data_IF_203479015571
#
_entry.id   IF_203479015571
#
_cell.length_a   1.000
_cell.length_b   1.000
_cell.length_c   1.000
_cell.angle_alpha   90.00
_cell.angle_beta   90.00
_cell.angle_gamma   90.00
#
_symmetry.space_group_name_H-M   'P 1'
#
loop_
_entity.id
_entity.type
_entity.pdbx_description
1 polymer ?
#
# COMPACT_ATOMS: atom_id res chain seq x y z
N UNK A 1 -40.33 -66.46 -4.65
CA UNK A 1 -39.55 -65.49 -3.83
C UNK A 1 -39.60 -64.42 -5.26
N UNK A 2 -40.70 -63.11 -5.44
CA UNK A 2 -40.30 -62.32 -6.48
C UNK A 2 -38.83 -61.90 -6.60
N UNK A 3 -37.92 -61.56 -7.87
CA UNK A 3 -36.81 -61.04 -8.68
C UNK A 3 -37.18 -59.66 -8.20
N UNK A 4 -36.54 -58.99 -7.66
CA UNK A 4 -36.71 -57.28 -7.63
C UNK A 4 -36.08 -56.55 -9.19
N UNK A 5 -37.09 -56.30 -9.79
CA UNK A 5 -36.19 -55.27 -11.01
C UNK A 5 -34.78 -54.97 -11.47
N UNK A 6 -34.51 -55.54 -12.02
CA UNK A 6 -33.01 -54.80 -12.55
C UNK A 6 -32.91 -53.42 -12.66
N UNK A 7 -34.16 -53.06 -13.00
CA UNK A 7 -34.28 -51.22 -12.36
C UNK A 7 -34.13 -50.59 -11.54
N UNK A 8 -34.68 -51.01 -10.49
CA UNK A 8 -34.81 -50.65 -9.00
C UNK A 8 -33.34 -50.12 -8.67
N UNK A 9 -32.42 -51.89 -8.80
CA UNK A 9 -31.51 -51.84 -8.23
C UNK A 9 -30.78 -50.89 -8.26
N UNK A 10 -30.50 -50.70 -10.30
CA UNK A 10 -29.41 -49.99 -10.89
C UNK A 10 -29.88 -48.18 -10.19
N UNK A 11 -31.32 -48.03 -10.54
CA UNK A 11 -31.71 -46.82 -9.28
C UNK A 11 -30.90 -46.37 -8.32
N UNK A 12 -31.17 -47.50 -7.24
CA UNK A 12 -30.69 -47.28 -5.76
C UNK A 12 -29.90 -47.82 -5.83
N UNK A 13 -28.40 -48.42 -6.74
CA UNK A 13 -26.95 -47.94 -6.74
C UNK A 13 -26.61 -46.21 -7.22
N UNK A 14 -27.14 -45.89 -8.44
CA UNK A 14 -27.32 -44.65 -8.70
C UNK A 14 -27.17 -42.98 -7.81
N UNK A 15 -28.57 -43.47 -6.81
CA UNK A 15 -28.69 -42.54 -6.13
C UNK A 15 -27.80 -42.73 -4.85
N UNK A 16 -27.12 -43.90 -4.09
CA UNK A 16 -26.41 -44.03 -3.21
C UNK A 16 -24.96 -43.29 -3.99
N UNK A 17 -24.57 -43.63 -5.23
CA UNK A 17 -23.28 -42.88 -5.67
C UNK A 17 -23.78 -41.31 -6.05
N UNK A 18 -24.84 -40.81 -6.24
CA UNK A 18 -24.70 -39.44 -6.30
C UNK A 18 -24.56 -38.89 -4.62
N UNK A 19 -25.34 -39.68 -3.76
CA UNK A 19 -25.37 -39.50 -2.24
C UNK A 19 -23.96 -39.40 -1.51
N UNK A 20 -23.32 -40.76 -1.63
CA UNK A 20 -21.30 -40.82 -1.66
C UNK A 20 -20.88 -39.18 -2.10
N UNK A 21 -20.99 -38.64 -3.77
CA UNK A 21 -20.33 -38.10 -4.28
C UNK A 21 -20.79 -36.25 -3.51
N UNK A 22 -22.27 -36.29 -3.49
CA UNK A 22 -22.50 -35.13 -2.60
C UNK A 22 -21.50 -35.20 -1.15
N UNK A 23 -21.82 -35.65 -0.58
CA UNK A 23 -20.99 -36.23 1.06
C UNK A 23 -19.52 -35.50 0.79
N UNK A 24 -18.63 -36.32 -0.30
CA UNK A 24 -17.34 -35.98 -0.78
C UNK A 24 -17.17 -34.80 -0.79
N UNK A 25 -18.21 -34.23 -1.63
CA UNK A 25 -18.12 -32.70 -2.13
C UNK A 25 -18.25 -32.01 -0.93
N UNK A 26 -19.01 -31.98 -0.12
CA UNK A 26 -19.45 -31.67 1.46
C UNK A 26 -18.08 -31.65 2.24
N UNK A 27 -17.74 -32.77 2.03
CA UNK A 27 -16.62 -33.25 3.26
C UNK A 27 -15.47 -32.59 2.60
N UNK A 28 -14.97 -32.36 1.24
CA UNK A 28 -13.50 -31.76 0.83
C UNK A 28 -14.26 -30.06 0.88
N UNK A 29 -15.41 -29.76 0.67
CA UNK A 29 -15.65 -27.95 1.16
C UNK A 29 -15.08 -27.46 2.51
N UNK A 30 -15.93 -28.57 3.41
CA UNK A 30 -15.73 -28.34 5.12
C UNK A 30 -14.40 -28.40 5.34
N UNK A 31 -13.26 -29.31 5.03
CA UNK A 31 -11.74 -29.50 4.99
C UNK A 31 -11.00 -28.34 4.37
N UNK A 32 -11.36 -28.34 2.97
CA UNK A 32 -10.70 -26.57 2.92
C UNK A 32 -11.18 -25.58 3.47
N UNK A 33 -12.12 -25.06 4.01
CA UNK A 33 -12.52 -24.25 4.49
C UNK A 33 -12.10 -24.09 6.33
N UNK A 34 -11.89 -25.39 6.74
CA UNK A 34 -11.06 -25.89 8.25
C UNK A 34 -9.57 -25.57 7.71
N UNK A 35 -9.19 -25.41 6.97
CA UNK A 35 -7.97 -25.58 6.34
C UNK A 35 -7.31 -23.87 6.10
N UNK A 36 -8.78 -23.30 5.22
CA UNK A 36 -8.33 -21.87 5.54
C UNK A 36 -8.38 -20.91 6.71
N UNK A 37 -9.30 -21.74 7.50
CA UNK A 37 -9.29 -21.34 9.22
C UNK A 37 -7.67 -21.35 9.88
N UNK A 38 -7.53 -22.77 9.83
CA UNK A 38 -6.29 -23.08 10.63
C UNK A 38 -5.38 -22.40 9.75
N UNK A 39 -5.04 -22.18 8.60
CA UNK A 39 -4.10 -20.83 8.12
C UNK A 39 -4.25 -19.48 8.11
N UNK A 40 -4.98 -19.24 8.45
CA UNK A 40 -5.55 -17.71 9.34
C UNK A 40 -5.37 -17.90 10.45
N UNK A 41 -5.43 -18.80 11.51
CA UNK A 41 -4.96 -18.61 13.08
C UNK A 41 -3.66 -19.44 12.84
N UNK A 42 -2.73 -19.49 12.13
CA UNK A 42 -1.64 -20.36 12.22
C UNK A 42 -0.38 -18.74 11.67
N UNK A 43 -1.51 -18.20 11.05
CA UNK A 43 -0.77 -16.86 10.52
C UNK A 43 -1.03 -15.56 10.89
N UNK A 44 -2.13 -15.54 12.09
CA UNK A 44 -2.65 -14.48 13.19
C UNK A 44 -1.38 -15.32 14.66
N UNK A 45 -1.24 -15.74 14.69
CA UNK A 45 -0.30 -16.98 15.70
C UNK A 45 0.97 -16.21 15.54
N UNK A 46 1.85 -16.03 14.30
CA UNK A 46 2.55 -15.82 13.23
C UNK A 46 3.02 -14.40 13.39
N UNK A 47 2.20 -14.03 13.16
CA UNK A 47 2.03 -12.86 14.01
C UNK A 47 2.67 -12.22 15.00
N UNK A 48 2.40 -13.02 16.15
CA UNK A 48 2.57 -12.48 17.68
C UNK A 48 4.02 -12.88 17.70
N UNK A 49 4.80 -13.58 17.13
CA UNK A 49 6.26 -14.45 17.45
C UNK A 49 7.29 -13.66 16.63
N UNK A 50 7.75 -11.95 16.68
CA UNK A 50 8.42 -11.62 16.66
C UNK A 50 9.76 -11.53 17.55
N UNK A 51 10.94 -12.23 17.75
CA UNK A 51 12.13 -12.00 18.35
C UNK A 51 12.15 -10.62 19.30
N UNK A 52 12.01 -10.63 20.40
CA UNK A 52 11.96 -9.25 20.82
C UNK A 52 13.75 -8.79 20.97
N UNK A 53 14.65 -8.29 20.12
CA UNK A 53 15.79 -7.57 20.35
C UNK A 53 15.39 -6.24 20.70
N UNK A 54 16.17 -5.58 21.93
CA UNK A 54 15.33 -4.16 22.45
C UNK A 54 15.97 -3.28 21.83
N UNK A 55 15.19 -2.55 20.66
CA UNK A 55 15.78 -1.38 20.20
C UNK A 55 15.59 -0.47 20.88
N UNK A 56 16.40 0.62 20.96
CA UNK A 56 16.03 1.74 21.51
C UNK A 56 14.69 2.61 21.67
N UNK A 57 13.62 2.77 22.29
CA UNK A 57 12.60 3.77 22.45
C UNK A 57 12.68 4.96 22.28
N UNK A 58 13.88 5.64 22.46
CA UNK A 58 13.93 7.13 22.20
C UNK A 58 15.43 7.19 21.73
N UNK A 59 15.31 8.54 20.62
CA UNK A 59 16.30 8.29 19.19
C UNK A 59 16.98 9.77 19.36
N UNK A 60 18.06 10.05 19.50
CA UNK A 60 18.19 11.44 19.95
C UNK A 60 18.71 12.17 18.32
N UNK A 61 17.83 13.03 18.15
CA UNK A 61 17.86 13.77 16.79
C UNK A 61 19.66 14.21 16.30
N UNK A 62 20.05 15.12 17.40
CA UNK A 62 21.58 15.01 16.87
C UNK A 62 22.47 14.44 16.05
N UNK A 63 22.39 13.09 16.79
CA UNK A 63 23.40 11.96 16.36
C UNK A 63 22.55 11.01 14.83
N UNK A 64 21.14 11.54 14.84
CA UNK A 64 20.55 10.28 13.87
C UNK A 64 19.86 11.06 12.47
N UNK A 65 19.94 12.61 13.11
CA UNK A 65 19.12 12.98 11.22
C UNK A 65 20.58 14.14 10.93
N UNK A 66 21.39 13.19 10.03
CA UNK A 66 22.29 14.67 9.31
C UNK A 66 21.22 15.80 8.85
N UNK A 67 22.26 16.82 9.36
CA UNK A 67 21.17 18.44 8.58
C UNK A 67 21.14 17.96 7.66
N UNK A 68 20.15 18.68 6.74
CA UNK A 68 19.61 18.56 5.30
C UNK A 68 20.76 19.55 4.63
N UNK A 69 21.92 18.90 3.74
CA UNK A 69 22.53 19.37 2.78
C UNK A 69 21.75 20.71 1.83
N UNK A 70 22.37 21.37 2.41
CA UNK A 70 21.24 23.14 1.44
C UNK A 70 20.75 23.11 0.75
N UNK A 71 19.63 23.66 0.53
CA UNK A 71 18.93 23.62 -0.30
C UNK A 71 19.26 24.44 -1.85
N UNK A 72 19.98 23.86 -2.89
CA UNK A 72 20.10 24.35 -4.08
C UNK A 72 19.11 24.92 -5.17
N UNK A 73 18.77 25.69 -3.89
CA UNK A 73 17.36 26.50 -4.86
C UNK A 73 17.51 27.37 -5.97
N UNK A 74 17.77 27.22 -7.05
CA UNK A 74 17.05 27.84 -8.50
C UNK A 74 16.12 26.83 -9.19
N UNK A 75 15.24 27.66 -8.76
CA UNK A 75 13.44 27.45 -9.21
C UNK A 75 12.57 28.15 -8.85
N UNK A 76 11.23 28.18 -9.08
CA UNK A 76 10.04 28.94 -8.32
C UNK A 76 9.89 27.56 -7.40
N UNK A 77 8.83 28.27 -6.32
CA UNK A 77 8.23 27.21 -5.33
C UNK A 77 7.65 26.48 -6.08
N UNK A 78 7.54 25.40 -5.99
CA UNK A 78 6.41 24.22 -6.50
C UNK A 78 4.84 24.41 -5.62
N UNK A 79 4.11 24.06 -6.24
CA UNK A 79 2.75 24.52 -5.59
C UNK A 79 2.60 23.99 -4.11
N UNK A 80 1.75 24.76 -3.37
CA UNK A 80 1.52 23.97 -2.04
C UNK A 80 0.75 22.81 -2.02
N UNK A 81 1.39 21.69 -1.56
CA UNK A 81 0.66 20.30 -1.72
C UNK A 81 1.42 19.68 -0.56
N UNK A 82 0.93 18.92 0.90
CA UNK A 82 1.57 18.29 1.55
C UNK A 82 1.57 16.45 0.68
N UNK A 83 2.43 15.88 1.46
CA UNK A 83 2.86 14.45 1.08
C UNK A 83 2.06 13.72 2.52
N UNK A 84 1.73 12.82 1.86
CA UNK A 84 0.48 12.17 2.40
C UNK A 84 0.58 10.52 2.88
N UNK A 85 0.77 9.84 3.75
CA UNK A 85 0.98 8.42 4.16
C UNK A 85 -0.42 8.54 5.47
N UNK A 86 -1.03 6.53 4.86
CA UNK A 86 -1.74 6.45 5.45
C UNK A 86 -1.65 5.04 5.76
N UNK A 87 -1.82 4.52 7.26
CA UNK A 87 -1.91 3.13 7.92
C UNK A 87 -3.16 3.34 8.66
N UNK A 88 -4.15 2.14 7.98
CA UNK A 88 -5.91 1.96 8.12
C UNK A 88 -5.62 0.49 9.14
N UNK A 89 -4.81 -0.10 9.41
CA UNK A 89 -4.60 -1.01 10.86
C UNK A 89 -4.82 -0.53 11.93
N UNK A 90 -4.86 -0.81 12.74
CA UNK A 90 -4.81 -0.52 14.48
C UNK A 90 -3.59 -0.52 14.94
N UNK A 91 -2.40 -0.57 13.89
CA UNK A 91 -1.16 -1.02 14.22
C UNK A 91 -0.76 0.47 14.57
N UNK A 92 0.47 0.43 15.77
CA UNK A 92 1.08 1.78 16.26
C UNK A 92 2.39 1.30 16.19
N UNK A 93 3.02 0.34 15.73
CA UNK A 93 4.38 -0.05 15.77
C UNK A 93 4.94 0.03 14.12
N UNK A 94 5.33 1.34 13.55
CA UNK A 94 5.75 1.15 12.16
C UNK A 94 7.06 0.76 11.95
N UNK A 95 7.17 -0.45 11.17
CA UNK A 95 8.01 -1.36 11.33
C UNK A 95 9.43 -0.36 9.87
N UNK A 96 10.64 -1.07 9.61
CA UNK A 96 11.60 -0.47 8.87
C UNK A 96 11.30 -0.02 7.50
N UNK A 97 10.41 -0.39 6.94
CA UNK A 97 10.14 -0.18 5.62
C UNK A 97 9.10 1.16 5.49
N UNK A 98 7.90 1.16 6.50
CA UNK A 98 7.43 2.54 7.01
C UNK A 98 8.26 3.72 7.42
N UNK A 99 9.24 3.29 8.27
CA UNK A 99 9.81 4.39 8.92
C UNK A 99 10.78 5.38 7.31
N UNK A 100 11.71 4.25 6.75
CA UNK A 100 12.34 4.48 5.94
C UNK A 100 11.55 5.37 4.41
N UNK A 101 10.06 4.89 4.40
CA UNK A 101 9.10 5.43 3.72
C UNK A 101 9.12 6.85 3.60
N UNK A 102 8.35 7.22 5.13
CA UNK A 102 8.34 8.62 5.64
C UNK A 102 9.68 9.24 5.58
N UNK A 103 10.72 7.96 6.17
CA UNK A 103 12.12 9.24 6.35
C UNK A 103 13.10 9.59 4.96
N UNK A 104 12.50 9.43 3.81
CA UNK A 104 13.26 9.49 2.65
C UNK A 104 11.93 10.85 1.56
N UNK A 105 10.73 10.45 2.22
CA UNK A 105 9.45 11.70 1.65
C UNK A 105 10.30 12.54 2.34
N UNK A 106 10.38 12.70 3.72
CA UNK A 106 10.98 14.24 4.41
C UNK A 106 12.15 14.63 4.23
N UNK A 107 12.82 13.76 3.67
CA UNK A 107 14.04 13.89 2.90
C UNK A 107 14.12 14.85 2.09
N UNK A 108 13.85 14.13 0.95
CA UNK A 108 13.41 14.81 -0.39
C UNK A 108 12.68 15.97 -0.73
N UNK A 109 11.45 16.72 0.53
CA UNK A 109 10.99 17.33 0.43
C UNK A 109 11.07 18.67 1.78
N UNK A 110 12.36 19.20 2.08
CA UNK A 110 12.89 19.62 3.67
C UNK A 110 12.05 20.41 3.84
N UNK A 111 10.66 21.05 2.16
CA UNK A 111 10.03 22.62 2.84
C UNK A 111 8.10 22.03 2.82
N UNK A 112 8.21 21.12 2.62
CA UNK A 112 6.82 20.51 2.68
C UNK A 112 6.84 19.53 3.53
N UNK A 113 4.87 19.59 3.95
CA UNK A 113 4.61 19.01 5.21
C UNK A 113 4.60 17.32 5.09
N UNK A 114 5.09 16.28 5.23
CA UNK A 114 4.60 14.82 5.53
C UNK A 114 4.20 14.54 6.33
N UNK A 115 2.69 14.51 6.03
CA UNK A 115 1.33 14.05 6.79
C UNK A 115 1.35 12.04 7.15
N UNK A 116 1.63 11.82 7.79
CA UNK A 116 1.34 10.37 8.25
C UNK A 116 -0.05 10.20 9.05
N UNK A 117 -1.56 9.65 8.35
CA UNK A 117 -2.35 9.49 9.12
C UNK A 117 -2.53 8.11 9.34
N UNK A 118 -2.99 8.01 10.57
CA UNK A 118 -2.98 6.18 11.20
C UNK A 118 -4.23 6.24 12.05
N UNK A 119 -4.72 4.94 11.64
CA UNK A 119 -5.91 4.45 12.39
C UNK A 119 -6.08 4.10 13.85
N UNK A 120 -5.04 3.20 13.89
CA UNK A 120 -4.55 2.96 15.72
C UNK A 120 -3.97 3.54 16.39
N UNK A 121 -4.19 5.08 16.01
CA UNK A 121 -3.26 6.38 16.96
C UNK A 121 -4.82 7.02 17.78
N UNK A 122 -4.97 7.25 18.93
CA UNK A 122 -6.32 7.91 19.95
C UNK A 122 -6.57 8.91 19.13
N UNK A 123 -7.43 9.48 19.19
CA UNK A 123 -8.21 10.92 18.93
C UNK A 123 -7.45 11.83 20.10
N UNK A 124 -7.25 12.60 19.78
CA UNK A 124 -6.55 13.64 20.86
C UNK A 124 -5.72 13.90 21.79
N UNK A 125 -4.41 14.59 21.93
CA UNK A 125 -3.47 14.74 22.96
C UNK A 125 -3.00 13.39 23.97
N UNK A 126 -3.19 12.41 22.91
CA UNK A 126 -2.32 11.29 23.63
C UNK A 126 -0.94 11.56 22.66
N UNK A 127 0.44 11.52 23.93
CA UNK A 127 1.44 11.23 23.24
C UNK A 127 1.42 10.10 22.30
N UNK A 128 2.57 10.23 21.17
CA UNK A 128 2.88 9.17 20.38
C UNK A 128 3.00 7.91 21.49
N UNK A 129 2.62 6.61 20.90
CA UNK A 129 3.30 5.56 21.75
C UNK A 129 4.76 5.61 21.94
N UNK A 130 5.15 5.03 23.10
CA UNK A 130 6.91 4.50 22.90
C UNK A 130 7.25 3.47 22.12
N UNK A 131 7.95 4.36 20.76
CA UNK A 131 8.29 3.24 19.77
C UNK A 131 9.31 4.34 19.27
N UNK A 132 10.44 2.80 18.90
CA UNK A 132 11.92 4.26 18.15
C UNK A 132 11.03 4.10 16.71
N UNK A 133 10.49 4.24 15.80
CA UNK A 133 9.93 4.74 14.33
C UNK A 133 9.49 5.86 15.02
N UNK A 134 8.57 6.14 16.04
CA UNK A 134 7.65 7.22 15.78
C UNK A 134 8.96 7.90 16.69
N UNK A 135 9.94 7.74 18.02
CA UNK A 135 10.89 8.91 18.13
C UNK A 135 11.62 9.50 17.01
N UNK A 136 11.96 7.93 15.88
CA UNK A 136 12.63 8.82 14.74
C UNK A 136 12.42 10.12 13.67
N UNK A 137 10.86 9.27 13.56
CA UNK A 137 10.17 10.28 12.75
C UNK A 137 9.74 12.25 13.25
N UNK A 138 9.90 11.90 14.82
CA UNK A 138 9.70 13.25 15.63
C UNK A 138 10.80 13.62 15.26
N UNK A 139 12.14 13.65 14.88
CA UNK A 139 13.24 14.41 14.55
C UNK A 139 13.49 15.02 13.34
N UNK A 140 12.15 15.10 12.49
CA UNK A 140 12.21 15.15 11.17
C UNK A 140 11.60 16.47 11.31
N UNK A 141 11.76 17.52 11.40
CA UNK A 141 10.48 18.90 11.61
C UNK A 141 9.55 19.12 10.44
N UNK A 142 9.32 18.65 9.14
CA UNK A 142 8.22 18.66 8.58
C UNK A 142 7.51 17.35 8.40
N UNK A 143 7.78 16.41 9.47
CA UNK A 143 6.80 15.36 9.24
C UNK A 143 5.81 15.93 10.78
N UNK A 144 4.66 15.67 10.41
CA UNK A 144 3.44 15.16 11.17
C UNK A 144 2.87 13.71 11.54
N UNK A 145 2.68 13.36 12.59
CA UNK A 145 1.90 11.89 12.71
C UNK A 145 0.71 12.24 13.61
N UNK A 146 -0.48 12.03 13.06
CA UNK A 146 -1.85 12.34 13.20
C UNK A 146 -3.08 11.00 13.31
N UNK A 147 -3.67 11.15 13.91
CA UNK A 147 -5.07 10.14 14.26
C UNK A 147 -5.59 9.99 12.87
N UNK A 148 -5.92 8.80 12.35
CA UNK A 148 -6.95 8.59 11.18
C UNK A 148 -8.46 8.94 11.53
N UNK A 149 -9.10 10.37 11.36
CA UNK A 149 -10.51 10.36 11.41
C UNK A 149 -11.02 9.91 9.85
N UNK A 150 -11.52 8.81 9.84
CA UNK A 150 -12.17 8.16 8.71
C UNK A 150 -13.67 8.98 8.43
N UNK A 151 -14.53 9.14 9.21
CA UNK A 151 -15.87 10.10 9.16
C UNK A 151 -15.45 11.23 9.03
N UNK A 152 -14.24 11.89 9.40
CA UNK A 152 -14.25 13.55 9.08
C UNK A 152 -13.65 13.41 7.48
N UNK A 153 -12.94 12.31 7.16
CA UNK A 153 -11.95 12.10 5.83
C UNK A 153 -12.93 11.76 5.23
N UNK A 154 -14.16 10.99 5.26
CA UNK A 154 -15.31 10.89 4.33
C UNK A 154 -16.36 11.83 3.80
N UNK A 155 -16.76 12.87 4.97
CA UNK A 155 -17.19 13.33 4.92
C UNK A 155 -17.52 14.46 3.77
N UNK A 156 -18.76 14.62 3.55
CA UNK A 156 -18.44 15.51 1.97
C UNK A 156 -18.41 14.89 0.69
N UNK A 157 -18.38 13.44 0.61
CA UNK A 157 -17.99 12.72 -0.15
C UNK A 157 -18.77 11.38 -0.56
N UNK A 158 -18.97 11.05 -1.78
CA UNK A 158 -19.75 10.12 -1.69
C UNK A 158 -19.12 8.66 -1.23
N UNK A 159 -17.95 8.91 -0.42
CA UNK A 159 -17.42 7.14 0.29
C UNK A 159 -18.50 7.49 1.53
N UNK A 160 -18.99 8.54 2.12
CA UNK A 160 -18.89 8.73 3.29
C UNK A 160 -20.51 7.49 3.62
N UNK A 161 -21.15 7.78 2.38
CA UNK A 161 -22.62 6.37 2.33
C UNK A 161 -22.05 5.78 1.82
N UNK A 162 -20.66 4.82 1.41
CA UNK A 162 -20.13 3.26 1.31
C UNK A 162 -19.77 3.54 2.61
N UNK A 163 -18.97 3.87 3.46
CA UNK A 163 -18.51 3.55 4.81
C UNK A 163 -19.46 3.34 5.87
N UNK A 164 -20.60 4.39 5.61
CA UNK A 164 -21.40 3.82 6.73
C UNK A 164 -21.93 2.16 6.69
N UNK A 165 -22.15 2.16 4.73
CA UNK A 165 -23.09 0.85 5.13
C UNK A 165 -22.29 -0.56 4.44
N UNK A 166 -20.90 -0.32 4.70
CA UNK A 166 -19.87 -1.13 4.15
C UNK A 166 -19.80 -2.16 5.40
N UNK A 167 -19.80 -3.60 5.21
CA UNK A 167 -19.96 -4.81 5.96
C UNK A 167 -18.76 -5.08 6.73
N UNK A 168 -17.87 -4.11 7.24
CA UNK A 168 -16.38 -4.11 7.50
C UNK A 168 -15.87 -6.02 7.99
N UNK A 169 -17.00 -6.18 8.56
CA UNK A 169 -15.86 -7.86 9.22
C UNK A 169 -16.26 -8.41 8.74
N UNK A 170 -17.43 -8.70 7.21
CA UNK A 170 -17.79 -9.79 6.36
C UNK A 170 -16.95 -9.94 4.76
N UNK A 171 -16.44 -8.69 4.30
CA UNK A 171 -16.01 -8.12 3.79
C UNK A 171 -14.39 -8.61 3.42
N UNK A 172 -13.90 -9.53 2.46
CA UNK A 172 -12.38 -10.16 2.46
C UNK A 172 -11.36 -9.50 2.66
N UNK A 173 -11.71 -8.45 1.48
CA UNK A 173 -10.51 -7.13 1.15
C UNK A 173 -11.20 -5.76 1.85
N UNK A 174 -11.70 -5.52 3.27
CA UNK A 174 -12.23 -4.77 3.33
C UNK A 174 -10.90 -3.19 3.87
N UNK A 175 -10.04 -3.78 4.07
CA UNK A 175 -8.87 -3.27 4.66
C UNK A 175 -8.09 -2.35 3.27
N UNK A 176 -7.65 -3.18 2.54
CA UNK A 176 -7.30 -2.54 1.08
C UNK A 176 -7.79 -2.07 0.69
N UNK A 177 -9.22 -2.11 0.43
CA UNK A 177 -10.56 -1.34 0.34
C UNK A 177 -10.56 -0.16 1.07
N UNK A 178 -10.51 0.04 2.29
CA UNK A 178 -10.40 1.04 3.15
C UNK A 178 -9.16 1.93 2.39
N UNK A 179 -7.72 1.51 2.94
CA UNK A 179 -6.61 2.11 2.13
C UNK A 179 -6.85 3.35 0.72
N UNK A 180 -7.39 2.25 -0.08
CA UNK A 180 -7.83 2.73 -1.50
C UNK A 180 -8.82 3.98 -1.21
N UNK A 181 -9.89 3.66 -0.53
CA UNK A 181 -10.76 5.08 -0.66
C UNK A 181 -10.02 6.47 0.37
N UNK A 182 -9.29 5.99 1.30
CA UNK A 182 -8.61 7.05 2.49
C UNK A 182 -7.79 7.87 1.19
N UNK A 183 -6.94 6.89 0.51
CA UNK A 183 -5.65 7.75 -0.66
C UNK A 183 -6.45 8.81 -1.94
N UNK A 184 -8.09 7.76 -2.29
CA UNK A 184 -8.89 9.11 -3.09
C UNK A 184 -9.26 9.95 -2.46
N UNK A 185 -9.96 10.16 -1.13
CA UNK A 185 -10.43 10.82 -0.36
C UNK A 185 -9.59 11.65 -0.20
N UNK A 186 -8.22 11.69 0.26
CA UNK A 186 -7.23 12.60 0.89
C UNK A 186 -7.05 13.82 -0.48
N UNK A 187 -6.59 12.80 -1.74
CA UNK A 187 -6.32 13.69 -2.76
C UNK A 187 -7.77 14.54 -3.43
N UNK A 188 -8.59 14.13 -3.41
CA UNK A 188 -9.84 15.03 -3.38
C UNK A 188 -10.09 16.25 -2.70
N UNK A 189 -9.82 16.09 -1.38
CA UNK A 189 -9.97 17.31 -0.34
C UNK A 189 -8.48 17.81 -0.09
N UNK A 190 -7.39 17.46 -0.49
CA UNK A 190 -6.07 18.11 0.09
C UNK A 190 -5.74 18.49 -1.25
N UNK A 191 -5.40 17.07 -2.17
CA UNK A 191 -4.53 17.03 -3.07
C UNK A 191 -3.23 16.99 -2.67
N UNK A 192 -2.16 17.72 -3.42
CA UNK A 192 -0.87 16.91 -3.39
C UNK A 192 0.01 15.70 -3.20
N UNK A 193 0.64 15.18 -2.69
CA UNK A 193 0.86 13.79 -2.93
C UNK A 193 0.21 12.72 -2.25
N UNK A 194 0.12 11.92 -2.62
CA UNK A 194 -0.13 10.28 -1.75
C UNK A 194 1.13 9.41 -2.04
N UNK A 195 1.57 8.60 -0.90
CA UNK A 195 2.48 7.32 -1.19
C UNK A 195 1.73 6.41 0.02
N UNK A 196 1.83 4.75 -0.29
CA UNK A 196 1.37 4.09 0.31
C UNK A 196 2.82 3.85 0.34
N UNK A 197 2.68 3.25 2.19
CA UNK A 197 3.75 3.22 3.17
C UNK A 197 5.14 1.90 3.61
N UNK A 198 5.27 1.86 2.08
CA UNK A 198 6.24 0.86 1.57
C UNK A 198 6.98 1.61 0.08
N UNK A 199 6.51 2.52 -0.20
CA UNK A 199 7.72 3.56 -1.07
C UNK A 199 9.40 3.85 -0.54
N UNK A 200 10.05 3.91 -1.20
CA UNK A 200 11.14 4.84 -0.97
C UNK A 200 11.54 5.76 -2.22
N UNK A 201 11.52 7.12 -1.52
CA UNK A 201 11.52 8.26 -2.07
C UNK A 201 12.97 8.57 -2.77
N UNK A 202 12.94 8.97 -3.78
CA UNK A 202 14.48 9.29 -4.75
C UNK A 202 14.70 10.61 -5.11
N UNK A 203 13.72 11.09 -5.54
CA UNK A 203 13.85 12.28 -6.17
C UNK A 203 12.40 12.99 -5.77
N UNK A 204 12.60 14.80 -6.02
CA UNK A 204 11.46 15.55 -5.73
C UNK A 204 10.26 15.00 -6.32
N UNK A 205 9.26 14.96 -6.02
CA UNK A 205 7.96 14.49 -6.55
C UNK A 205 7.04 16.00 -6.88
N UNK A 206 7.66 16.94 -6.12
CA UNK A 206 6.49 18.37 -6.70
C UNK A 206 6.24 18.58 -7.87
N UNK A 207 7.18 18.33 -8.77
CA UNK A 207 7.20 18.70 -10.02
C UNK A 207 6.10 17.64 -10.96
N UNK A 208 5.35 16.88 -10.20
CA UNK A 208 4.41 16.10 -10.70
C UNK A 208 3.01 16.15 -10.04
N UNK A 209 2.04 16.84 -11.29
CA UNK A 209 0.80 17.28 -11.07
C UNK A 209 -0.27 16.60 -12.12
N UNK A 210 -1.47 16.18 -11.34
CA UNK A 210 -2.45 15.25 -11.91
C UNK A 210 -1.89 14.27 -12.99
N UNK A 211 -1.08 13.46 -11.82
CA UNK A 211 -0.81 12.44 -12.55
C UNK A 211 -0.44 11.31 -11.27
N UNK A 212 -0.74 9.48 -11.87
CA UNK A 212 -0.69 8.19 -11.10
C UNK A 212 0.59 7.41 -12.11
N UNK A 213 0.36 5.84 -11.28
CA UNK A 213 1.79 5.54 -11.76
C UNK A 213 1.43 4.10 -12.54
N UNK A 214 1.70 3.65 -13.81
CA UNK A 214 1.34 2.78 -14.67
C UNK A 214 2.08 1.49 -13.64
N UNK A 215 1.19 0.34 -13.63
CA UNK A 215 1.91 -0.81 -12.65
C UNK A 215 2.07 -1.66 -13.85
N UNK A 216 1.46 -2.19 -14.74
CA UNK A 216 1.95 -3.08 -16.09
C UNK A 216 0.98 -2.56 -17.17
N UNK A 217 1.28 -3.23 -18.34
CA UNK A 217 0.44 -3.42 -19.47
C UNK A 217 -0.74 -2.97 -19.78
N UNK A 218 -1.77 -3.15 -18.53
CA UNK A 218 -3.15 -3.40 -18.30
C UNK A 218 -3.68 -2.74 -16.91
N UNK A 219 -2.46 -2.59 -16.43
CA UNK A 219 -3.28 -1.72 -14.62
C UNK A 219 -2.53 -0.55 -14.50
N UNK A 220 -3.02 0.56 -13.95
CA UNK A 220 -2.59 1.55 -13.52
C UNK A 220 -2.81 1.57 -12.22
N UNK A 221 -2.19 2.01 -10.73
CA UNK A 221 -1.61 1.61 -9.31
C UNK A 221 -2.02 2.85 -8.44
N UNK A 222 -2.64 2.69 -7.55
CA UNK A 222 -2.92 4.27 -6.49
C UNK A 222 -1.69 4.23 -5.73
N UNK A 223 -0.95 3.41 -5.70
CA UNK A 223 0.14 3.33 -4.61
C UNK A 223 1.16 4.71 -4.55
N UNK A 224 0.96 5.48 -5.90
CA UNK A 224 1.31 6.98 -6.11
C UNK A 224 0.31 7.63 -6.30
N UNK A 225 -0.27 8.77 -5.80
CA UNK A 225 -1.45 9.67 -6.64
C UNK A 225 -0.48 11.08 -6.70
N UNK A 226 -0.64 11.66 -7.36
CA UNK A 226 -0.09 13.15 -7.42
C UNK A 226 -1.32 14.16 -8.09
N UNK A 227 -2.01 14.93 -7.14
CA UNK A 227 -3.29 15.88 -8.02
C UNK A 227 -3.15 17.01 -7.09
N UNK A 228 -4.35 18.06 -7.79
CA UNK A 228 -4.72 18.96 -7.82
C UNK A 228 -6.35 18.66 -6.58
N UNK A 229 -6.13 19.46 -5.41
CA UNK A 229 -7.31 19.35 -4.61
C UNK A 229 -8.63 19.81 -5.67
N UNK A 230 -9.80 18.69 -5.14
CA UNK A 230 -10.99 18.75 -5.95
C UNK A 230 -10.89 18.63 -7.82
N UNK A 231 -9.64 17.74 -8.22
CA UNK A 231 -9.43 17.35 -9.36
C UNK A 231 -10.97 16.34 -10.06
N UNK A 232 -11.49 16.73 -11.05
CA UNK A 232 -12.70 15.74 -11.49
C UNK A 232 -12.44 14.43 -11.96
N UNK A 233 -11.40 14.01 -12.15
CA UNK A 233 -10.86 12.71 -12.36
C UNK A 233 -11.26 11.84 -11.55
N UNK A 234 -10.63 12.29 -9.99
CA UNK A 234 -10.73 11.82 -8.53
C UNK A 234 -11.98 11.73 -8.22
N UNK A 235 -13.03 12.90 -8.22
CA UNK A 235 -14.31 12.68 -8.00
C UNK A 235 -14.82 11.80 -8.22
N UNK A 236 -14.78 11.44 -9.97
CA UNK A 236 -15.01 10.31 -10.36
C UNK A 236 -14.63 8.76 -10.14
N UNK A 237 -13.67 8.67 -9.82
CA UNK A 237 -12.78 7.56 -9.09
C UNK A 237 -14.00 7.60 -7.64
N UNK A 238 -14.35 8.53 -7.03
CA UNK A 238 -14.94 8.16 -5.55
C UNK A 238 -16.65 8.18 -6.20
N UNK A 239 -17.06 8.48 -6.95
CA UNK A 239 -18.51 7.86 -7.75
C UNK A 239 -18.36 6.50 -8.18
N UNK A 240 -17.61 6.28 -8.90
CA UNK A 240 -17.14 4.95 -9.80
C UNK A 240 -16.91 3.78 -8.14
N UNK A 241 -16.68 4.11 -7.27
CA UNK A 241 -15.98 3.27 -5.98
C UNK A 241 -17.41 3.32 -5.33
N UNK A 242 -18.33 3.84 -5.50
CA UNK A 242 -19.58 3.31 -4.50
C UNK A 242 -20.33 3.07 -5.35
N UNK A 243 -20.77 3.03 -6.85
CA UNK A 243 -21.28 2.44 -7.87
C UNK A 243 -21.04 1.08 -7.90
N UNK A 244 -19.96 0.97 -8.10
CA UNK A 244 -19.31 -0.40 -8.85
C UNK A 244 -18.47 -1.49 -7.45
N UNK A 245 -19.26 -1.02 -6.55
CA UNK A 245 -18.51 -1.51 -5.17
C UNK A 245 -18.24 -3.15 -5.21
N UNK A 246 -17.58 -3.40 -4.88
CA UNK A 246 -17.13 -4.98 -5.21
C UNK A 246 -16.12 -5.35 -4.10
N UNK A 247 -16.91 -5.85 -2.81
CA UNK A 247 -15.61 -6.06 -1.80
C UNK A 247 -14.89 -7.54 -1.91
N UNK A 248 -15.42 -8.69 -3.02
CA UNK A 248 -15.02 -9.57 -3.15
C UNK A 248 -13.86 -10.08 -4.02
N UNK A 249 -13.43 -9.01 -4.46
CA UNK A 249 -12.53 -8.73 -6.03
C UNK A 249 -11.06 -7.75 -5.08
N UNK A 250 -10.13 -8.57 -5.63
CA UNK A 250 -8.27 -7.81 -4.42
C UNK A 250 -8.65 -6.75 -5.77
N UNK A 251 -8.22 -5.66 -5.28
CA UNK A 251 -7.93 -4.70 -5.82
C UNK A 251 -8.96 -3.98 -7.05
N UNK A 252 -10.55 -4.66 -7.03
CA UNK A 252 -11.44 -4.22 -8.00
C UNK A 252 -11.83 -2.00 -7.65
N UNK A 253 -11.24 -1.86 -6.31
CA UNK A 253 -11.41 -0.34 -5.98
C UNK A 253 -10.54 0.45 -5.47
N UNK A 254 -8.99 -0.36 -6.09
CA UNK A 254 -8.06 0.08 -6.21
C UNK A 254 -7.43 0.27 -7.32
N UNK A 255 -6.42 -0.38 -8.00
CA UNK A 255 -5.99 -0.39 -9.27
C UNK A 255 -7.25 -0.95 -10.69
N UNK A 256 -7.80 -1.58 -10.12
CA UNK A 256 -9.12 -1.21 -11.56
C UNK A 256 -9.88 -0.39 -11.28
N UNK A 257 -10.12 0.29 -10.38
CA UNK A 257 -10.81 1.61 -10.33
C UNK A 257 -10.14 2.58 -10.98
N UNK A 258 -9.04 3.03 -10.83
CA UNK A 258 -8.47 4.06 -11.35
C UNK A 258 -8.05 3.54 -12.67
N UNK A 259 -7.86 2.22 -13.45
CA UNK A 259 -8.17 1.62 -14.57
C UNK A 259 -8.91 1.79 -15.23
N UNK A 260 -10.00 1.51 -14.89
CA UNK A 260 -11.67 2.03 -15.44
C UNK A 260 -11.50 3.00 -15.80
N UNK A 261 -11.86 4.23 -14.72
CA UNK A 261 -11.84 5.52 -14.95
C UNK A 261 -10.91 6.26 -15.60
N UNK A 262 -9.59 5.64 -15.76
CA UNK A 262 -8.72 6.95 -16.90
C UNK A 262 -9.18 5.75 -18.11
N UNK A 263 -9.31 4.73 -18.17
CA UNK A 263 -9.78 4.23 -19.76
C UNK A 263 -11.16 5.38 -20.12
N UNK A 264 -11.97 5.35 -19.19
CA UNK A 264 -12.82 6.16 -19.36
C UNK A 264 -13.09 7.63 -19.47
N UNK A 265 -12.31 8.02 -18.61
CA UNK A 265 -11.73 9.31 -18.97
C UNK A 265 -11.27 9.89 -20.25
N UNK A 266 -10.62 8.57 -20.77
CA UNK A 266 -9.71 9.40 -22.03
C UNK A 266 -10.22 8.65 -22.89
N UNK A 267 -11.44 8.33 -22.99
CA UNK A 267 -12.25 7.25 -24.30
C UNK A 267 -11.51 6.14 -24.77
N UNK A 268 -10.46 5.58 -23.93
CA UNK A 268 -9.42 4.59 -24.72
C UNK A 268 -9.76 3.38 -24.58
N UNK A 269 -9.39 2.10 -24.83
CA UNK A 269 -9.55 0.49 -24.33
C UNK A 269 -8.74 -0.28 -23.62
N UNK A 270 -7.28 0.65 -24.17
CA UNK A 270 -6.10 0.04 -23.69
C UNK A 270 -5.25 1.42 -22.82
N UNK A 271 -4.40 1.02 -22.26
CA UNK A 271 -3.50 1.78 -21.34
C UNK A 271 -2.25 2.12 -22.62
N UNK A 272 -1.84 1.67 -23.77
CA UNK A 272 -1.28 1.71 -24.88
C UNK A 272 -1.14 2.42 -26.07
N UNK A 273 -2.70 3.13 -26.04
CA UNK A 273 -3.15 4.10 -26.45
C UNK A 273 -3.13 4.82 -26.17
N UNK A 274 -2.92 5.79 -25.24
CA UNK A 274 -2.58 6.64 -24.52
C UNK A 274 -2.23 7.01 -23.11
N UNK A 275 -0.96 7.77 -22.87
CA UNK A 275 -0.46 7.88 -21.51
C UNK A 275 -0.82 9.15 -20.91
N UNK A 276 -1.86 9.91 -21.60
CA UNK A 276 -2.11 11.65 -21.17
C UNK A 276 -3.31 12.07 -22.08
N UNK A 277 -4.18 12.23 -21.15
CA UNK A 277 -5.15 13.06 -21.75
C UNK A 277 -6.24 14.00 -20.87
N UNK A 278 -6.54 15.06 -21.00
CA UNK A 278 -7.74 15.93 -20.40
C UNK A 278 -7.13 16.15 -19.57
N UNK A 279 -5.58 16.68 -19.00
CA UNK A 279 -4.85 16.99 -18.10
C UNK A 279 -4.58 16.02 -17.00
N UNK A 280 -4.67 14.59 -17.38
CA UNK A 280 -4.56 13.97 -16.79
C UNK A 280 -3.32 12.66 -16.95
N UNK A 281 -2.30 12.30 -16.65
CA UNK A 281 -1.07 11.16 -16.72
C UNK A 281 -0.59 9.94 -16.12
N UNK A 282 -0.55 9.05 -16.65
CA UNK A 282 -0.56 7.96 -16.24
C UNK A 282 0.97 7.52 -16.68
N UNK A 283 1.93 7.78 -15.67
CA UNK A 283 3.64 7.66 -16.13
C UNK A 283 3.90 6.45 -16.48
N UNK A 284 5.24 6.27 -16.87
CA UNK A 284 5.73 4.97 -17.08
C UNK A 284 6.11 3.87 -15.88
N UNK A 285 5.67 2.68 -16.29
CA UNK A 285 5.91 2.08 -14.65
C UNK A 285 7.63 2.03 -13.94
N UNK A 286 8.43 2.13 -14.81
CA UNK A 286 10.11 3.05 -14.12
C UNK A 286 9.78 4.27 -13.26
N UNK A 287 8.38 4.47 -13.43
CA UNK A 287 9.06 5.86 -12.71
C UNK A 287 8.53 5.51 -11.02
N UNK A 288 8.09 4.34 -10.78
CA UNK A 288 7.39 4.34 -9.18
C UNK A 288 7.40 2.96 -9.15
N UNK A 289 7.32 1.90 -10.30
CA UNK A 289 7.67 0.51 -10.07
C UNK A 289 8.52 -0.48 -10.68
N UNK A 290 10.37 0.01 -10.75
CA UNK A 290 10.73 -0.09 -11.40
C UNK A 290 10.85 -1.94 -11.62
N UNK A 291 10.52 -2.38 -10.46
CA UNK A 291 10.64 -3.91 -10.07
C UNK A 291 9.07 -4.65 -10.00
N UNK A 292 8.52 -5.62 -10.70
CA UNK A 292 7.16 -5.47 -10.74
C UNK A 292 6.90 -6.17 -10.12
N UNK A 293 5.39 -6.74 -9.53
CA UNK A 293 5.13 -6.85 -8.22
C UNK A 293 5.41 -8.73 -7.79
N UNK A 294 5.65 -9.06 -9.65
CA UNK A 294 5.75 -11.21 -9.67
C UNK A 294 7.32 -10.86 -9.63
N UNK A 295 8.32 -9.89 -9.44
CA UNK A 295 9.78 -9.82 -9.22
C UNK A 295 10.02 -9.60 -7.95
N UNK A 296 9.03 -9.51 -6.87
CA UNK A 296 9.40 -8.69 -5.75
C UNK A 296 11.04 -9.34 -5.12
N UNK A 297 11.30 -10.25 -5.37
CA UNK A 297 12.22 -11.25 -4.91
C UNK A 297 13.63 -10.51 -4.69
N UNK A 298 13.41 -9.27 -6.37
CA UNK A 298 14.88 -9.36 -6.62
C UNK A 298 15.03 -7.85 -5.15
N UNK A 299 14.74 -7.57 -4.62
CA UNK A 299 14.58 -6.68 -3.56
C UNK A 299 15.46 -7.17 -2.96
N UNK A 300 15.75 -7.92 -2.50
CA UNK A 300 16.00 -9.19 -1.24
C UNK A 300 17.41 -10.38 -2.22
N UNK A 301 17.94 -9.33 -3.71
CA UNK A 301 18.86 -10.32 -4.12
C UNK A 301 20.36 -9.09 -3.78
N UNK A 302 21.07 -9.71 -4.30
CA UNK A 302 22.24 -8.48 -4.24
C UNK A 302 22.76 -8.28 -5.47
N UNK A 303 22.78 -6.98 -5.59
CA UNK A 303 23.10 -5.70 -7.01
C UNK A 303 24.19 -5.22 -6.96
N UNK A 304 24.96 -5.14 -8.55
CA UNK A 304 25.91 -4.04 -8.67
C UNK A 304 25.47 -2.87 -8.58
N UNK A 305 26.32 -2.10 -8.07
CA UNK A 305 26.67 0.04 -8.31
C UNK A 305 25.67 0.16 -9.48
N UNK A 306 26.49 -0.63 -10.55
CA UNK A 306 25.73 -0.45 -12.08
C UNK A 306 24.89 -0.54 -12.49
N UNK A 307 23.85 -1.64 -11.47
CA UNK A 307 22.84 -2.07 -12.23
C UNK A 307 21.70 -1.29 -11.08
N UNK A 308 22.18 -0.84 -10.00
CA UNK A 308 21.42 -0.18 -9.32
C UNK A 308 21.00 1.20 -10.28
N UNK A 309 22.18 1.87 -10.36
CA UNK A 309 21.92 2.89 -11.09
C UNK A 309 20.97 2.88 -12.43
N UNK A 310 21.28 1.90 -13.39
CA UNK A 310 20.65 1.57 -14.57
C UNK A 310 18.88 1.53 -13.86
N UNK A 311 18.55 0.30 -12.76
CA UNK A 311 17.09 0.37 -12.32
C UNK A 311 16.53 1.59 -11.87
N UNK A 312 17.59 2.79 -11.51
CA UNK A 312 16.59 4.07 -10.70
C UNK A 312 16.94 5.26 -11.81
N UNK A 313 17.68 4.78 -12.27
CA UNK A 313 17.85 5.86 -13.67
C UNK A 313 16.67 6.95 -13.91
N UNK A 314 15.44 6.40 -14.46
CA UNK A 314 14.22 6.88 -14.46
C UNK A 314 13.44 6.84 -13.71
N UNK A 315 13.32 7.04 -12.40
CA UNK A 315 12.54 6.46 -10.94
C UNK A 315 12.13 7.47 -9.98
N UNK A 316 11.23 7.78 -9.91
CA UNK A 316 11.10 8.85 -8.75
C UNK A 316 11.04 8.66 -7.30
N UNK A 317 10.66 7.03 -7.08
CA UNK A 317 10.10 6.61 -5.76
C UNK A 317 9.60 5.08 -6.02
N UNK A 318 10.44 4.08 -5.44
CA UNK A 318 10.28 2.89 -5.54
C UNK A 318 9.27 2.16 -4.29
N UNK A 319 7.94 1.32 -5.23
CA UNK A 319 7.17 0.37 -4.41
C UNK A 319 8.17 -0.71 -4.24
N UNK A 320 7.96 -1.19 -2.58
CA UNK A 320 8.33 -2.42 -2.33
C UNK A 320 7.72 -3.89 -2.14
N UNK A 321 6.18 -3.63 -2.17
CA UNK A 321 5.18 -4.37 -2.40
C UNK A 321 5.22 -5.39 -1.13
N UNK A 322 5.57 -4.45 -0.18
CA UNK A 322 5.60 -5.10 1.09
C UNK A 322 4.60 -6.31 1.46
N UNK A 323 2.99 -6.11 0.73
CA UNK A 323 2.27 -7.28 1.30
C UNK A 323 3.05 -8.41 0.11
N UNK A 324 3.81 -8.70 -0.73
CA UNK A 324 4.35 -9.73 -0.70
C UNK A 324 5.86 -10.19 -0.38
N UNK A 325 6.35 -9.04 0.37
CA UNK A 325 7.39 -9.90 0.39
C UNK A 325 7.17 -9.65 2.53
N UNK A 326 5.73 -9.74 2.82
CA UNK A 326 5.73 -10.35 4.36
C UNK A 326 6.39 -11.49 4.63
N UNK A 327 6.30 -11.62 5.99
CA UNK A 327 7.58 -13.06 6.47
C UNK A 327 8.73 -13.32 5.91
N UNK A 328 9.79 -12.66 5.02
CA UNK A 328 10.78 -12.63 4.64
C UNK A 328 11.51 -11.59 5.25
N UNK A 329 12.48 -12.14 6.09
CA UNK A 329 13.49 -10.71 6.37
C UNK A 329 14.58 -10.39 5.73
N UNK A 330 14.68 -9.14 5.73
CA UNK A 330 16.09 -8.44 5.08
C UNK A 330 17.21 -8.83 6.25
N UNK A 331 18.28 -9.37 4.86
CA UNK A 331 19.55 -9.71 5.61
C UNK A 331 19.91 -8.47 5.44
N UNK A 332 20.93 -7.95 6.55
CA UNK A 332 21.23 -6.80 5.94
C UNK A 332 22.93 -6.83 5.47
N UNK A 333 22.79 -7.58 4.26
CA UNK A 333 24.38 -7.21 3.36
C UNK A 333 23.88 -6.03 3.07
N UNK A 334 25.40 -5.40 2.82
CA UNK A 334 25.26 -3.95 1.86
C UNK A 334 25.13 -4.02 0.74
N UNK A 335 25.04 -5.16 0.28
CA UNK A 335 24.64 -5.45 -1.45
C UNK A 335 23.64 -5.96 -1.82
N UNK A 336 22.60 -5.92 -1.18
CA UNK A 336 20.91 -6.43 -0.97
C UNK A 336 20.80 -4.99 -1.66
N UNK A 337 19.68 -5.42 -2.79
CA UNK A 337 19.06 -3.95 -3.46
C UNK A 337 18.41 -3.03 -2.30
N UNK A 338 17.54 -3.76 -1.51
CA UNK A 338 16.75 -3.02 -0.15
C UNK A 338 17.52 -2.45 0.65
N UNK A 339 18.53 -3.21 1.08
CA UNK A 339 19.86 -2.54 2.24
C UNK A 339 20.35 -1.08 1.17
N UNK A 340 20.80 -1.75 0.10
CA UNK A 340 21.29 -0.25 -0.63
C UNK A 340 20.19 1.12 -0.47
N UNK A 341 19.00 0.81 -0.98
CA UNK A 341 18.13 2.05 -0.84
C UNK A 341 17.88 2.39 0.38
N UNK A 342 17.83 1.49 1.25
CA UNK A 342 17.47 1.89 2.76
C UNK A 342 18.67 3.06 3.11
N UNK A 343 19.80 2.61 2.76
CA UNK A 343 21.45 3.39 3.19
C UNK A 343 21.67 4.55 2.03
N UNK A 344 21.06 4.93 1.26
CA UNK A 344 20.96 5.81 0.45
C UNK A 344 19.75 6.85 0.48
N UNK A 345 18.74 6.17 0.96
CA UNK A 345 17.51 7.03 0.69
C UNK A 345 16.91 7.62 1.98
N UNK A 346 17.06 6.52 3.36
CA UNK A 346 16.65 6.80 5.02
C UNK A 346 17.79 6.16 5.63
N UNK A 347 19.07 6.71 5.75
CA UNK A 347 20.14 6.71 6.49
C UNK A 347 19.75 6.16 7.86
N UNK A 348 19.15 7.01 8.22
CA UNK A 348 18.82 7.48 9.99
C UNK A 348 18.09 5.86 10.41
N UNK A 349 16.74 5.51 9.31
CA UNK A 349 16.34 4.18 9.76
C UNK A 349 17.00 2.85 9.50
N UNK A 350 18.22 3.11 8.63
CA UNK A 350 18.98 1.76 8.31
C UNK A 350 19.89 1.85 9.38
N UNK A 351 20.40 3.21 9.88
CA UNK A 351 21.17 2.71 11.07
C UNK A 351 20.35 1.93 12.60
N UNK A 352 19.72 2.43 12.69
CA UNK A 352 18.89 1.75 13.46
C UNK A 352 18.59 0.23 13.51
N UNK A 353 18.34 -0.15 12.07
CA UNK A 353 17.81 -1.40 11.62
C UNK A 353 19.70 -2.45 11.34
N UNK A 354 20.39 -1.51 11.73
CA UNK A 354 22.16 -2.74 11.63
C UNK A 354 21.94 -2.80 12.88
N UNK A 355 21.49 -1.72 13.95
CA UNK A 355 21.65 -2.26 15.41
C UNK A 355 20.80 -3.94 15.81
N UNK A 356 19.43 -4.04 15.00
CA UNK A 356 19.28 -5.04 14.96
C UNK A 356 18.90 -6.46 13.98
N UNK A 357 20.10 -6.17 13.67
CA UNK A 357 20.95 -7.45 12.90
C UNK A 357 22.28 -8.49 13.35
#
# INVERSE_FOLDING_TARGET
MPRMPNCLLKLTRLVLSHKLRALFILTFKFMSFVSILLYWRITEDAKVRDQVYSLPTEIRCAHSVPSPAHPIADGPPPPPGDVFFVETSERINPNDLFTCSVESAARTHPGTRVVVLMKGLAKRNASLPNHWGFSLLSCFPNVEIRPLDLPELFSGTPLAKWYSQAQQRWEPYFFPILSDACRIAIMWKFGGIYLDTDFIVLKNLKNLTNVLGTQSKYVLNGAFLSFKPRHKFIELCMQDFVENYNSWIWGHQGPQLLTRVFKKWCSIRSLRSSKSCKGVSALPREAFYPIRWQDWKKYFEVVSSSELQELLKNTYAVHVWNKKSQGTRLKITSQALLAQLHSHFCPATYDILKMDS
#
